data_IF_703603626968
#
_entry.id   IF_703603626968
#
_cell.length_a   1.000
_cell.length_b   1.000
_cell.length_c   1.000
_cell.angle_alpha   90.00
_cell.angle_beta   90.00
_cell.angle_gamma   90.00
#
_symmetry.space_group_name_H-M   'P 1'
#
loop_
_entity.id
_entity.type
_entity.pdbx_description
1 polymer ?
#
# COMPACT_ATOMS: atom_id res chain seq x y z
N UNK A 1 8.58 -13.82 24.83
CA UNK A 1 7.48 -15.03 24.87
C UNK A 1 8.26 -15.84 23.52
N UNK A 2 8.28 -17.17 23.74
CA UNK A 2 8.40 -18.23 22.62
C UNK A 2 7.82 -19.06 22.41
N UNK A 3 6.86 -18.89 20.85
CA UNK A 3 6.00 -19.58 19.88
C UNK A 3 6.63 -20.40 19.02
N UNK A 4 6.32 -21.97 19.31
CA UNK A 4 7.08 -22.91 18.22
C UNK A 4 6.53 -22.29 16.78
N UNK A 5 7.19 -22.43 15.98
CA UNK A 5 6.93 -22.31 14.52
C UNK A 5 5.61 -22.89 14.19
N UNK A 6 5.21 -24.16 14.57
CA UNK A 6 4.00 -25.15 14.45
C UNK A 6 2.80 -23.71 14.85
N UNK A 7 3.33 -23.54 15.76
CA UNK A 7 1.82 -22.33 16.34
C UNK A 7 1.42 -20.62 15.77
N UNK A 8 2.49 -20.49 14.68
CA UNK A 8 2.46 -19.59 14.02
C UNK A 8 1.76 -20.33 12.54
N UNK A 9 1.79 -21.09 12.21
CA UNK A 9 1.39 -22.11 11.22
C UNK A 9 -0.62 -21.40 10.82
N UNK A 10 -1.28 -21.61 11.88
CA UNK A 10 -2.31 -21.30 12.23
C UNK A 10 -2.68 -19.96 11.97
N UNK A 11 -3.76 -19.25 11.47
CA UNK A 11 -4.21 -18.15 11.85
C UNK A 11 -4.48 -17.10 12.82
N UNK A 12 -4.54 -18.28 14.26
CA UNK A 12 -4.07 -17.59 15.42
C UNK A 12 -3.15 -16.68 16.00
N UNK A 13 -2.14 -16.52 15.15
CA UNK A 13 -0.76 -15.64 15.59
C UNK A 13 -1.04 -14.22 15.61
N UNK A 14 -1.84 -13.80 14.90
CA UNK A 14 -2.50 -12.31 14.62
C UNK A 14 -3.44 -12.32 16.13
N UNK A 15 -4.31 -13.16 16.55
CA UNK A 15 -5.33 -13.17 17.61
C UNK A 15 -4.07 -13.39 19.34
N UNK A 16 -3.34 -13.86 18.69
CA UNK A 16 -2.22 -14.03 20.18
C UNK A 16 -1.44 -12.32 20.13
N UNK A 17 -1.05 -11.61 19.20
CA UNK A 17 -0.65 -10.47 19.37
C UNK A 17 -1.48 -9.69 19.87
N UNK A 18 -2.72 -10.01 20.05
CA UNK A 18 -4.07 -8.75 20.69
C UNK A 18 -3.98 -9.16 21.97
N UNK A 19 -3.34 -9.75 22.34
CA UNK A 19 -3.57 -10.81 24.22
C UNK A 19 -2.46 -10.04 25.40
N UNK A 20 -1.33 -8.97 23.99
CA UNK A 20 -0.27 -8.26 25.54
C UNK A 20 -0.32 -6.70 25.19
N UNK A 21 -0.28 -5.84 25.98
CA UNK A 21 0.40 -4.33 26.36
C UNK A 21 1.29 -4.61 26.55
N UNK A 22 2.24 -3.16 25.85
CA UNK A 22 3.07 -2.85 26.15
C UNK A 22 4.21 -3.78 24.87
N UNK A 23 5.17 -2.63 24.49
CA UNK A 23 6.16 -3.89 23.68
C UNK A 23 6.37 -5.27 23.80
N UNK A 24 6.51 -5.72 22.40
CA UNK A 24 6.72 -7.17 22.64
C UNK A 24 7.97 -7.66 21.52
N UNK A 25 8.73 -8.78 21.99
CA UNK A 25 9.43 -9.63 20.76
C UNK A 25 9.03 -11.01 20.82
N UNK A 26 8.91 -11.52 20.14
CA UNK A 26 8.37 -13.34 19.80
C UNK A 26 9.44 -13.31 18.65
N UNK A 27 10.07 -14.69 19.39
CA UNK A 27 11.26 -15.48 18.80
C UNK A 27 11.20 -16.99 18.64
N UNK A 28 10.65 -17.58 17.37
CA UNK A 28 10.86 -18.94 16.79
C UNK A 28 11.66 -19.51 17.49
N UNK A 29 11.88 -20.20 18.66
CA UNK A 29 13.38 -21.28 18.35
C UNK A 29 13.30 -22.33 17.87
N UNK A 30 14.08 -22.48 16.43
CA UNK A 30 13.92 -23.47 15.86
C UNK A 30 15.44 -24.25 16.50
N UNK A 31 15.84 -25.46 15.94
CA UNK A 31 16.67 -26.25 16.12
C UNK A 31 17.96 -25.76 15.59
N UNK A 32 19.31 -25.94 15.68
CA UNK A 32 20.17 -25.36 15.48
C UNK A 32 20.64 -25.41 13.99
N UNK A 33 20.60 -24.40 13.27
CA UNK A 33 20.52 -24.87 11.43
C UNK A 33 19.46 -24.41 10.96
N UNK A 34 18.05 -23.78 11.97
CA UNK A 34 16.59 -23.93 11.34
C UNK A 34 16.22 -22.55 10.97
N UNK A 35 15.36 -21.92 10.02
CA UNK A 35 15.61 -20.40 10.26
C UNK A 35 14.81 -19.34 11.02
N UNK A 36 15.18 -18.52 11.65
CA UNK A 36 14.39 -17.78 12.63
C UNK A 36 13.91 -17.08 12.46
N UNK A 37 12.53 -16.80 13.02
CA UNK A 37 11.17 -15.58 12.89
C UNK A 37 11.26 -14.88 14.16
N UNK A 38 11.55 -13.29 13.54
CA UNK A 38 11.22 -12.79 14.90
C UNK A 38 10.24 -12.03 14.93
N UNK A 39 9.49 -11.29 15.60
CA UNK A 39 8.23 -10.62 15.41
C UNK A 39 7.95 -9.82 16.57
N UNK A 40 8.42 -8.41 15.93
CA UNK A 40 8.05 -7.43 16.99
C UNK A 40 7.09 -6.21 16.98
N UNK A 41 6.86 -6.12 17.95
CA UNK A 41 5.29 -5.05 18.20
C UNK A 41 6.06 -3.92 18.84
N UNK A 42 6.22 -3.09 18.27
CA UNK A 42 6.49 -1.71 18.82
C UNK A 42 5.30 -0.44 19.08
N UNK A 43 4.57 0.12 20.21
CA UNK A 43 3.46 0.96 20.16
C UNK A 43 3.80 1.96 20.93
N UNK A 44 4.00 3.40 19.86
CA UNK A 44 3.82 4.19 20.45
C UNK A 44 2.92 5.35 21.17
N UNK A 45 2.69 5.52 22.09
CA UNK A 45 1.73 5.62 23.15
C UNK A 45 1.11 7.27 22.42
N UNK A 46 2.53 7.90 22.36
CA UNK A 46 1.80 9.59 21.98
C UNK A 46 1.76 9.59 20.50
N UNK A 47 1.99 8.91 19.48
CA UNK A 47 1.24 8.98 17.86
C UNK A 47 0.37 8.30 17.98
N UNK A 48 -0.53 7.26 18.80
CA UNK A 48 -1.47 6.04 19.16
C UNK A 48 -1.60 4.95 17.54
N UNK A 49 0.28 4.99 17.60
CA UNK A 49 0.63 3.84 16.13
C UNK A 49 0.92 2.74 16.71
N UNK A 50 0.63 1.83 16.54
CA UNK A 50 1.25 0.15 16.70
C UNK A 50 2.16 -0.23 15.05
N UNK A 51 3.20 -0.93 15.98
CA UNK A 51 4.04 -1.06 14.14
C UNK A 51 4.02 -2.83 14.39
N UNK A 52 3.70 -3.57 13.57
CA UNK A 52 4.57 -4.73 13.71
C UNK A 52 5.28 -5.21 12.72
N UNK A 53 6.25 -5.57 12.82
CA UNK A 53 7.68 -6.25 12.14
C UNK A 53 7.69 -7.56 12.02
N UNK A 54 8.37 -8.06 11.07
CA UNK A 54 8.91 -9.66 10.82
C UNK A 54 10.28 -9.52 10.37
N UNK A 55 10.88 -10.38 10.76
CA UNK A 55 12.29 -10.71 10.42
C UNK A 55 12.61 -12.31 10.59
N UNK A 56 13.17 -12.94 9.35
CA UNK A 56 14.15 -13.97 9.50
C UNK A 56 15.86 -14.21 9.43
N UNK A 57 16.09 -14.86 10.59
CA UNK A 57 17.60 -14.68 10.59
C UNK A 57 17.96 -13.20 10.82
N UNK A 58 17.24 -12.29 11.28
CA UNK A 58 17.56 -10.85 11.29
C UNK A 58 17.07 -9.76 10.31
N UNK A 59 17.16 -10.45 9.37
CA UNK A 59 16.77 -9.83 7.93
C UNK A 59 15.25 -9.43 8.02
N UNK A 60 15.15 -8.24 7.90
CA UNK A 60 13.34 -7.96 8.15
C UNK A 60 13.08 -8.09 6.49
N UNK A 61 11.64 -8.78 6.89
CA UNK A 61 10.71 -9.23 6.08
C UNK A 61 9.35 -8.70 5.74
N UNK A 62 8.81 -8.74 4.47
CA UNK A 62 7.87 -7.73 4.49
C UNK A 62 6.22 -7.85 5.01
N UNK A 63 6.27 -9.12 5.26
CA UNK A 63 4.92 -9.70 6.12
C UNK A 63 5.28 -10.78 6.80
N UNK A 64 4.21 -11.71 7.23
CA UNK A 64 4.01 -12.60 8.21
C UNK A 64 4.48 -14.01 7.04
N UNK A 65 3.61 -13.65 5.71
CA UNK A 65 3.29 -14.77 4.72
C UNK A 65 4.87 -14.92 4.07
N UNK A 66 5.31 -13.65 3.78
CA UNK A 66 6.93 -13.79 3.30
C UNK A 66 8.09 -14.09 4.36
N UNK A 67 7.64 -14.32 5.57
CA UNK A 67 8.67 -15.30 6.76
C UNK A 67 7.98 -16.34 7.14
N UNK A 68 6.80 -17.25 6.45
CA UNK A 68 6.20 -18.47 6.73
C UNK A 68 7.12 -18.98 5.41
N UNK A 69 6.92 -18.28 4.34
CA UNK A 69 7.76 -18.91 2.71
C UNK A 69 8.98 -19.67 3.46
N UNK A 70 9.94 -18.57 4.00
CA UNK A 70 11.45 -19.00 3.99
C UNK A 70 11.01 -19.85 5.10
N UNK A 71 10.55 -20.08 6.39
CA UNK A 71 10.61 -20.98 7.44
C UNK A 71 10.26 -22.52 6.94
N UNK A 72 9.20 -22.42 5.76
CA UNK A 72 8.94 -23.70 5.39
C UNK A 72 9.53 -23.88 4.45
N UNK A 73 10.49 -23.47 4.16
CA UNK A 73 11.83 -23.61 3.11
C UNK A 73 11.18 -23.70 1.79
N UNK A 74 10.33 -23.31 1.77
CA UNK A 74 9.33 -22.85 0.22
C UNK A 74 10.09 -21.89 -0.74
N UNK A 75 10.39 -20.75 0.05
CA UNK A 75 11.49 -19.87 -0.87
C UNK A 75 12.70 -19.66 0.29
N UNK A 76 13.65 -19.20 -0.15
CA UNK A 76 15.09 -18.39 0.25
C UNK A 76 15.14 -17.39 0.45
N UNK A 77 15.29 -16.81 1.22
CA UNK A 77 15.63 -15.54 2.39
C UNK A 77 15.65 -14.62 1.14
N UNK A 78 16.94 -15.04 0.16
CA UNK A 78 17.37 -13.70 -0.68
C UNK A 78 16.51 -13.79 -2.02
N UNK A 79 15.34 -14.77 -1.97
CA UNK A 79 14.40 -14.23 -3.08
C UNK A 79 12.95 -14.00 -2.58
N UNK A 80 13.11 -14.04 -1.63
CA UNK A 80 11.91 -13.38 -0.88
C UNK A 80 12.20 -11.26 -0.22
N UNK A 81 14.10 -11.39 -0.35
CA UNK A 81 14.05 -9.80 0.22
C UNK A 81 14.63 -9.25 -1.57
N UNK A 82 14.56 -9.82 -2.46
CA UNK A 82 14.81 -9.22 -3.82
C UNK A 82 13.53 -8.87 -4.20
N UNK A 83 13.19 -7.55 -4.57
CA UNK A 83 12.30 -6.89 -5.50
C UNK A 83 11.50 -7.31 -6.23
N UNK A 84 10.60 -7.43 -6.32
CA UNK A 84 9.47 -8.40 -7.13
C UNK A 84 9.82 -7.67 -8.23
N UNK A 85 10.21 -8.64 -10.13
CA UNK A 85 10.42 -8.09 -11.04
C UNK A 85 8.87 -7.32 -11.74
N UNK A 86 9.03 -6.08 -11.84
CA UNK A 86 7.80 -5.73 -12.70
C UNK A 86 7.51 -6.59 -14.39
N UNK A 87 6.92 -7.27 -14.27
CA UNK A 87 6.53 -7.96 -15.62
C UNK A 87 5.49 -7.10 -16.42
N UNK A 88 5.07 -6.07 -16.07
CA UNK A 88 3.98 -5.50 -16.73
C UNK A 88 4.58 -4.35 -17.68
N UNK A 89 4.37 -4.18 -18.81
CA UNK A 89 4.68 -3.68 -19.80
C UNK A 89 3.97 -2.35 -20.35
N UNK A 90 4.17 -1.08 -20.25
CA UNK A 90 3.30 -0.06 -20.64
C UNK A 90 2.76 0.98 -19.97
N UNK A 91 2.27 1.72 -19.98
CA UNK A 91 1.62 3.12 -19.23
C UNK A 91 0.37 2.42 -18.34
N UNK A 92 -0.34 1.97 -17.20
CA UNK A 92 -1.08 1.52 -16.41
C UNK A 92 -1.49 2.82 -15.63
N UNK A 93 -2.86 2.73 -15.25
CA UNK A 93 -3.34 3.30 -14.59
C UNK A 93 -4.56 2.97 -13.72
N UNK A 94 -4.54 3.28 -12.36
CA UNK A 94 -5.20 2.23 -11.53
C UNK A 94 -6.95 3.42 -10.95
N UNK A 95 -8.18 3.37 -10.70
CA UNK A 95 -8.85 4.10 -10.24
C UNK A 95 -9.33 3.78 -8.71
N UNK A 96 -8.94 4.67 -8.11
CA UNK A 96 -8.87 5.01 -6.68
C UNK A 96 -9.94 6.10 -6.26
N UNK A 97 -10.99 5.49 -5.15
CA UNK A 97 -11.87 6.03 -4.91
C UNK A 97 -11.72 7.52 -4.09
N UNK A 98 -12.63 8.60 -4.12
CA UNK A 98 -12.86 9.51 -3.45
C UNK A 98 -13.02 9.40 -2.31
N UNK A 99 -12.69 9.94 -0.94
CA UNK A 99 -11.75 10.82 -1.11
C UNK A 99 -10.03 10.43 -0.43
N UNK A 100 -9.59 9.36 -0.92
CA UNK A 100 -8.75 8.50 -0.78
C UNK A 100 -7.40 8.69 -1.63
N UNK A 101 -7.86 9.25 -2.99
CA UNK A 101 -6.88 9.67 -3.68
C UNK A 101 -6.49 10.84 -3.19
N UNK A 102 -7.34 11.57 -2.71
CA UNK A 102 -6.99 13.26 -2.14
C UNK A 102 -6.26 13.10 -0.75
N UNK A 103 -6.25 11.99 -0.35
CA UNK A 103 -5.26 11.82 1.20
C UNK A 103 -4.17 11.18 0.24
N UNK A 104 -3.38 10.58 -0.78
CA UNK A 104 -2.19 9.87 -1.45
C UNK A 104 -1.86 11.40 -1.67
N UNK A 105 -1.92 12.55 -2.30
CA UNK A 105 -1.55 13.28 -2.81
C UNK A 105 -1.70 14.71 -1.58
N UNK A 106 -1.86 14.42 -0.92
CA UNK A 106 -2.29 15.90 0.52
C UNK A 106 -1.81 15.43 1.66
N UNK A 107 -2.01 13.94 2.16
CA UNK A 107 -1.87 13.55 3.28
C UNK A 107 -0.70 12.96 3.75
N UNK A 108 0.00 11.97 2.15
CA UNK A 108 0.98 11.08 2.15
C UNK A 108 0.60 9.80 2.31
N UNK A 109 -1.23 9.49 2.32
CA UNK A 109 -1.28 7.96 2.26
C UNK A 109 -0.45 7.04 1.52
N UNK A 110 0.47 6.30 2.21
CA UNK A 110 1.30 5.83 1.67
C UNK A 110 1.13 4.16 0.76
N UNK A 111 -0.40 3.78 0.98
CA UNK A 111 -0.62 2.84 0.62
C UNK A 111 -2.47 2.75 -0.17
N UNK A 112 -2.22 2.05 -1.01
CA UNK A 112 -4.08 2.06 -1.18
C UNK A 112 -4.73 0.58 -1.51
N UNK A 113 -5.65 0.56 -0.17
CA UNK A 113 -6.49 -1.05 0.53
C UNK A 113 -7.33 -0.86 -1.14
N UNK A 114 -7.39 -2.90 -1.19
CA UNK A 114 -8.05 -3.77 -2.29
C UNK A 114 -7.99 -5.02 -1.44
N UNK A 115 -9.37 -4.99 -1.59
CA UNK A 115 -10.22 -6.43 -1.27
C UNK A 115 -10.25 -7.35 -2.13
N UNK A 116 -9.09 -7.29 -3.35
CA UNK A 116 -8.70 -8.19 -4.26
C UNK A 116 -8.04 -9.93 -3.46
N UNK A 117 -8.71 -10.71 -4.34
CA UNK A 117 -8.59 -12.04 -3.97
C UNK A 117 -7.41 -12.61 -4.26
N UNK A 118 -6.31 -13.81 -3.46
CA UNK A 118 -4.98 -14.07 -3.55
C UNK A 118 -4.85 -14.49 -5.06
N UNK A 119 -6.03 -14.89 -6.11
CA UNK A 119 -5.82 -15.25 -7.14
C UNK A 119 -5.93 -14.06 -8.68
N UNK A 120 -6.24 -12.81 -7.90
CA UNK A 120 -6.14 -11.77 -8.94
C UNK A 120 -4.65 -11.42 -9.08
N UNK A 121 -4.63 -11.04 -10.94
CA UNK A 121 -3.64 -10.73 -11.54
C UNK A 121 -3.12 -9.61 -11.07
N UNK A 122 -3.58 -8.75 -10.81
CA UNK A 122 -3.20 -7.52 -10.46
C UNK A 122 -2.55 -7.37 -9.56
N UNK A 123 -2.28 -8.27 -8.21
CA UNK A 123 -1.17 -8.62 -7.22
C UNK A 123 -0.11 -8.28 -7.85
N UNK A 124 0.11 -8.69 -9.17
CA UNK A 124 1.50 -9.37 -9.59
C UNK A 124 2.26 -7.96 -9.79
N UNK A 125 1.34 -6.45 -10.07
CA UNK A 125 1.73 -5.22 -10.67
C UNK A 125 2.94 -4.69 -9.29
N UNK A 126 4.16 -4.24 -9.96
CA UNK A 126 4.92 -3.46 -9.30
C UNK A 126 5.41 -2.67 -10.36
N UNK A 127 6.07 -1.27 -10.15
CA UNK A 127 6.18 -0.06 -11.13
C UNK A 127 5.23 0.87 -11.13
N UNK A 128 5.27 1.63 -12.22
CA UNK A 128 5.25 3.23 -12.25
C UNK A 128 3.28 3.21 -12.86
N UNK A 129 2.84 3.59 -12.39
CA UNK A 129 1.14 4.04 -12.62
C UNK A 129 0.57 5.09 -12.72
N UNK A 130 -0.56 5.59 -13.43
CA UNK A 130 -1.39 6.86 -13.00
C UNK A 130 -2.89 6.42 -12.06
N UNK A 131 -2.55 7.73 -11.17
CA UNK A 131 -3.70 7.58 -10.31
C UNK A 131 -4.93 8.39 -11.03
N UNK A 132 -5.61 6.89 -11.42
CA UNK A 132 -6.87 7.75 -11.71
C UNK A 132 -7.90 8.00 -10.57
N UNK A 133 -8.82 9.12 -10.39
CA UNK A 133 -9.68 9.50 -9.53
C UNK A 133 -11.35 8.94 -10.26
N UNK A 134 -11.77 7.85 -9.17
CA UNK A 134 -13.03 7.74 -9.65
C UNK A 134 -14.41 8.84 -10.11
N UNK A 135 -14.60 8.07 -10.97
CA UNK A 135 -16.23 8.95 -11.49
C UNK A 135 -16.99 8.75 -10.35
N UNK A 136 -17.00 7.70 -9.63
CA UNK A 136 -18.04 7.30 -8.44
C UNK A 136 -18.72 8.60 -7.34
N UNK A 137 -19.75 8.44 -7.05
CA UNK A 137 -20.32 9.32 -6.09
C UNK A 137 -21.89 8.59 -5.34
N UNK A 138 -20.99 7.63 -4.67
CA UNK A 138 -21.60 7.00 -3.60
C UNK A 138 -21.92 7.54 -2.00
N UNK A 139 -22.88 6.63 -1.60
CA UNK A 139 -23.23 6.78 -0.27
C UNK A 139 -21.92 6.75 0.58
N UNK A 140 -21.64 5.42 0.41
CA UNK A 140 -19.87 5.00 1.31
C UNK A 140 -18.70 6.04 0.50
N UNK A 141 -18.44 6.79 -0.90
CA UNK A 141 -17.72 7.79 -1.28
C UNK A 141 -18.19 8.72 0.10
N UNK A 142 -18.98 8.81 0.60
CA UNK A 142 -19.45 10.17 1.47
C UNK A 142 -18.89 9.78 2.91
N UNK A 143 -19.54 8.40 3.42
CA UNK A 143 -18.95 8.18 4.65
C UNK A 143 -17.64 8.58 4.71
N UNK A 144 -16.65 7.82 3.51
CA UNK A 144 -15.15 8.17 3.82
C UNK A 144 -14.79 9.51 3.92
N UNK A 145 -15.61 10.28 2.87
CA UNK A 145 -15.32 11.57 3.22
C UNK A 145 -15.77 12.01 4.44
N UNK A 146 -16.48 11.92 5.26
CA UNK A 146 -16.58 11.99 6.64
C UNK A 146 -15.40 11.36 7.94
N UNK A 147 -15.24 10.17 7.27
CA UNK A 147 -13.40 9.93 8.35
C UNK A 147 -12.75 10.32 7.88
N UNK A 148 -12.55 10.99 6.63
CA UNK A 148 -11.46 11.82 6.10
C UNK A 148 -11.41 12.78 6.90
N UNK A 149 -12.59 13.52 7.49
CA UNK A 149 -12.71 14.68 7.89
C UNK A 149 -12.34 14.19 9.34
N UNK A 150 -12.58 13.05 10.10
CA UNK A 150 -12.72 13.20 11.61
C UNK A 150 -11.15 12.66 11.72
N UNK A 151 -10.61 12.14 10.88
CA UNK A 151 -9.49 12.11 10.69
C UNK A 151 -8.13 12.95 10.51
N UNK A 152 -8.20 13.93 9.59
CA UNK A 152 -8.02 15.60 9.66
C UNK A 152 -7.96 16.43 11.10
N UNK A 153 -9.42 16.62 11.73
CA UNK A 153 -9.84 16.62 13.07
C UNK A 153 -8.82 16.41 13.99
N UNK A 154 -8.92 15.29 14.09
CA UNK A 154 -8.40 14.13 15.20
C UNK A 154 -7.09 13.68 15.45
N UNK A 155 -6.22 13.68 14.03
CA UNK A 155 -5.49 12.79 14.35
C UNK A 155 -3.80 13.82 14.71
N UNK A 156 -3.18 13.42 15.41
CA UNK A 156 -2.40 14.46 15.68
C UNK A 156 -1.18 14.09 14.57
N UNK A 157 -0.92 13.51 13.82
CA UNK A 157 -0.07 13.46 12.43
C UNK A 157 -0.15 14.28 11.37
N UNK A 158 -1.84 15.07 11.34
CA UNK A 158 -2.26 15.72 10.33
C UNK A 158 -1.89 17.08 10.98
N UNK A 159 -1.14 17.99 9.98
CA UNK A 159 -1.05 19.48 10.42
C UNK A 159 -2.39 20.45 10.34
N UNK A 160 -1.92 20.91 11.39
CA UNK A 160 -3.50 22.01 11.44
C UNK A 160 -3.66 22.81 10.80
N UNK A 161 -5.07 22.66 10.57
CA UNK A 161 -5.82 23.81 8.77
C UNK A 161 -5.46 22.92 8.07
N UNK A 162 -5.34 21.22 8.07
CA UNK A 162 -5.33 20.63 6.62
C UNK A 162 -7.05 20.12 6.31
N UNK A 163 -7.77 20.50 7.70
CA UNK A 163 -9.17 20.34 7.33
C UNK A 163 -10.23 21.18 6.73
N UNK A 164 -9.28 22.70 6.48
CA UNK A 164 -9.75 23.65 5.64
C UNK A 164 -9.23 23.67 3.90
N UNK A 165 -8.09 22.81 3.92
CA UNK A 165 -7.73 22.47 2.44
C UNK A 165 -8.16 21.56 2.14
N UNK A 166 -9.00 20.66 2.71
CA UNK A 166 -10.01 19.94 1.96
C UNK A 166 -11.31 20.18 1.01
N UNK A 167 -11.18 19.91 -0.39
CA UNK A 167 -12.75 20.35 -0.85
C UNK A 167 -13.97 19.84 -0.38
N UNK A 168 -14.70 20.49 -0.42
CA UNK A 168 -16.37 20.08 -0.34
C UNK A 168 -16.30 18.79 -0.83
N UNK A 169 -17.66 17.72 -0.21
CA UNK A 169 -17.57 16.34 -0.93
C UNK A 169 -17.95 16.37 -2.65
N UNK A 170 -18.86 17.43 -2.51
CA UNK A 170 -19.48 17.96 -4.44
C UNK A 170 -18.36 18.54 -5.30
N UNK A 171 -16.99 18.75 -4.43
CA UNK A 171 -16.10 19.72 -5.60
C UNK A 171 -14.90 19.08 -5.73
N UNK A 172 -14.73 17.67 -5.22
CA UNK A 172 -13.53 17.18 -5.13
C UNK A 172 -13.64 16.35 -6.94
N UNK A 173 -12.61 16.30 -7.14
CA UNK A 173 -12.26 16.30 -8.42
C UNK A 173 -12.58 14.36 -8.86
N UNK A 174 -12.84 14.16 -9.65
CA UNK A 174 -13.35 12.82 -10.57
C UNK A 174 -13.73 12.65 -11.97
N UNK A 175 -13.32 11.33 -12.36
CA UNK A 175 -13.25 10.90 -13.36
C UNK A 175 -11.87 11.23 -14.86
N UNK A 176 -11.35 11.14 -13.84
CA UNK A 176 -9.98 11.35 -14.43
C UNK A 176 -8.92 11.02 -14.31
N UNK A 177 -7.32 11.07 -14.81
CA UNK A 177 -5.95 10.68 -14.21
C UNK A 177 -5.92 11.87 -13.58
N UNK A 178 -5.34 12.48 -11.92
CA UNK A 178 -5.09 13.32 -11.65
C UNK A 178 -3.56 13.26 -11.20
N UNK A 179 -2.70 12.44 -11.10
CA UNK A 179 -1.25 12.17 -11.26
C UNK A 179 -1.05 10.97 -11.42
N UNK A 180 0.19 10.40 -11.00
CA UNK A 180 1.28 9.16 -11.02
C UNK A 180 1.90 8.93 -10.16
N UNK A 181 1.96 7.51 -9.47
CA UNK A 181 2.83 7.02 -8.18
C UNK A 181 3.15 5.59 -8.79
N UNK A 182 4.47 5.07 -7.93
CA UNK A 182 5.11 4.03 -8.01
C UNK A 182 3.99 3.14 -6.97
N UNK A 183 4.11 1.99 -7.28
CA UNK A 183 3.97 0.33 -6.27
C UNK A 183 4.77 -0.58 -6.24
N UNK A 184 5.64 -0.34 -4.88
CA UNK A 184 6.62 -0.65 -4.81
C UNK A 184 6.41 -2.28 -4.05
N UNK A 185 5.76 -2.45 -3.63
CA UNK A 185 5.04 -3.88 -2.94
C UNK A 185 3.56 -4.04 -2.92
N UNK A 186 2.66 -5.22 -3.01
CA UNK A 186 1.61 -5.77 -2.55
C UNK A 186 1.70 -6.72 -1.61
N UNK A 187 0.69 -6.29 -0.27
CA UNK A 187 1.04 -7.25 1.30
C UNK A 187 -0.11 -7.00 1.77
N UNK A 188 -0.52 -8.31 2.78
CA UNK A 188 -1.45 -7.93 3.42
C UNK A 188 -1.83 -7.46 5.25
N UNK A 189 -0.53 -6.97 5.27
CA UNK A 189 -0.40 -6.59 6.80
C UNK A 189 0.39 -5.34 7.17
N UNK A 190 0.39 -4.51 6.09
CA UNK A 190 1.32 -3.42 6.38
C UNK A 190 1.32 -2.76 7.68
N UNK A 191 1.85 -2.06 7.94
CA UNK A 191 1.89 -1.27 9.42
C UNK A 191 1.43 0.39 9.39
N UNK A 192 1.02 0.85 8.13
CA UNK A 192 0.69 1.88 7.74
C UNK A 192 -0.60 2.25 8.61
N UNK A 193 -0.81 3.49 9.55
CA UNK A 193 -1.56 4.23 9.69
C UNK A 193 -3.38 4.10 9.00
N UNK A 194 -2.68 3.97 7.32
CA UNK A 194 -3.97 4.06 6.39
C UNK A 194 -4.25 2.45 6.14
N UNK A 195 -3.83 1.48 6.85
CA UNK A 195 -4.00 -0.29 6.03
C UNK A 195 -5.65 -0.49 6.96
N UNK A 196 -6.41 -1.07 5.90
CA UNK A 196 -7.57 -1.65 6.54
C UNK A 196 -7.28 -2.86 6.89
N UNK A 197 -8.01 -3.63 7.80
CA UNK A 197 -7.54 -4.97 7.90
C UNK A 197 -8.19 -5.95 6.73
N UNK A 198 -7.41 -7.15 6.75
CA UNK A 198 -8.40 -7.76 5.28
C UNK A 198 -8.41 -7.64 4.19
N UNK A 199 -7.14 -6.62 3.76
CA UNK A 199 -6.90 -5.95 2.58
C UNK A 199 -5.49 -6.56 2.28
N UNK A 200 -5.32 -5.95 0.77
CA UNK A 200 -3.97 -6.19 -0.30
C UNK A 200 -3.46 -4.76 0.10
N UNK A 201 -2.45 -4.19 0.91
CA UNK A 201 -2.13 -2.73 0.32
C UNK A 201 -1.05 -2.73 -0.80
N UNK A 202 -1.53 -2.13 -1.56
CA UNK A 202 -0.46 -1.68 -2.89
C UNK A 202 0.30 -0.70 -2.14
N UNK A 203 1.91 -0.76 -1.47
CA UNK A 203 2.80 0.49 -1.21
C UNK A 203 2.98 1.47 -2.37
N UNK A 204 2.60 2.57 -2.10
CA UNK A 204 2.55 3.40 -2.82
C UNK A 204 3.80 4.18 -2.62
N UNK A 205 4.32 4.79 -3.24
CA UNK A 205 5.70 5.99 -3.59
C UNK A 205 5.65 6.94 -4.43
N UNK A 206 6.66 7.79 -4.76
CA UNK A 206 6.58 8.45 -5.85
C UNK A 206 5.27 9.25 -6.19
N UNK A 207 4.95 9.43 -5.33
CA UNK A 207 3.25 10.30 -5.95
C UNK A 207 3.85 11.98 -6.25
N UNK A 208 2.91 12.05 -7.64
CA UNK A 208 3.20 13.23 -8.77
C UNK A 208 1.98 13.57 -8.86
N UNK A 209 1.13 14.46 -8.86
CA UNK A 209 -0.01 15.52 -9.01
C UNK A 209 -0.09 15.96 -10.76
N UNK A 210 -0.44 15.87 -11.15
CA UNK A 210 -0.41 16.24 -12.97
C UNK A 210 -0.54 17.93 -13.04
N UNK A 211 0.31 18.54 -13.15
CA UNK A 211 0.72 19.92 -13.46
C UNK A 211 -0.82 20.59 -14.03
N UNK A 212 -1.16 19.77 -14.82
CA UNK A 212 -2.11 20.41 -15.78
C UNK A 212 -3.28 20.22 -15.50
N UNK A 213 -3.62 19.60 -14.40
CA UNK A 213 -5.13 19.44 -13.16
C UNK A 213 -5.22 17.59 -13.79
N UNK A 214 -6.28 17.96 -13.95
CA UNK A 214 -7.03 16.85 -14.17
C UNK A 214 -7.46 16.10 -15.87
N UNK A 215 -7.13 15.28 -15.97
CA UNK A 215 -6.91 14.96 -17.54
C UNK A 215 -8.24 13.77 -17.47
N UNK A 216 -9.36 14.26 -18.21
CA UNK A 216 -10.64 13.50 -18.09
C UNK A 216 -10.10 11.92 -19.18
N UNK A 217 -10.93 10.75 -18.44
CA UNK A 217 -10.37 9.60 -18.20
C UNK A 217 -11.82 8.10 -18.03
N UNK A 218 -12.31 7.53 -18.68
CA UNK A 218 -12.93 6.35 -18.01
C UNK A 218 -12.16 6.06 -17.49
N UNK A 219 -12.68 5.36 -15.88
CA UNK A 219 -11.91 4.88 -15.08
C UNK A 219 -12.53 3.19 -15.72
N UNK A 220 -11.33 2.04 -15.01
CA UNK A 220 -12.03 0.86 -15.66
C UNK A 220 -11.64 -0.35 -13.81
N UNK A 221 -12.46 -1.40 -13.99
CA UNK A 221 -11.54 -2.65 -12.84
C UNK A 221 -10.19 -2.76 -13.00
N UNK A 222 -9.36 -2.89 -11.70
CA UNK A 222 -7.68 -3.39 -11.50
C UNK A 222 -6.87 -2.46 -12.16
N UNK A 223 -5.86 -2.76 -13.09
CA UNK A 223 -4.67 -1.82 -13.79
C UNK A 223 -5.04 -1.33 -15.13
N UNK A 224 -5.58 -0.65 -15.43
CA UNK A 224 -5.61 -0.76 -17.03
C UNK A 224 -4.59 0.47 -17.92
N UNK A 225 -4.76 0.22 -18.85
CA UNK A 225 -4.16 1.32 -20.60
C UNK A 225 -5.52 2.34 -20.83
N UNK A 226 -5.00 3.19 -20.30
CA UNK A 226 -5.58 4.27 -20.81
C UNK A 226 -5.90 5.46 -21.94
N UNK A 227 -6.36 4.94 -22.69
CA UNK A 227 -6.83 5.11 -24.15
C UNK A 227 -5.25 6.27 -24.46
N UNK A 228 -5.02 5.94 -26.04
CA UNK A 228 -3.67 6.92 -26.37
C UNK A 228 -4.08 8.55 -26.47
N UNK A 229 -5.26 8.72 -27.16
CA UNK A 229 -5.48 10.74 -26.78
C UNK A 229 -5.59 11.25 -25.08
N UNK A 230 -6.05 10.36 -24.03
CA UNK A 230 -5.39 10.32 -23.13
C UNK A 230 -3.91 10.88 -22.54
N UNK A 231 -3.22 9.34 -22.98
CA UNK A 231 -2.34 9.22 -22.40
C UNK A 231 -1.00 10.74 -23.05
N UNK A 232 -1.22 11.04 -24.68
CA UNK A 232 -0.51 11.77 -25.15
C UNK A 232 -1.29 13.31 -24.81
N UNK A 233 -2.70 13.33 -23.64
CA UNK A 233 -3.07 15.14 -23.45
C UNK A 233 -2.06 15.01 -21.92
N UNK A 234 -1.39 13.91 -21.52
CA UNK A 234 -0.30 14.06 -20.24
C UNK A 234 0.88 14.59 -20.45
N UNK A 235 1.05 15.52 -19.40
CA UNK A 235 2.48 16.77 -19.99
C UNK A 235 3.80 15.60 -19.72
N UNK A 236 4.37 16.15 -21.05
CA UNK A 236 5.60 15.38 -21.05
C UNK A 236 6.34 15.70 -19.97
N UNK A 237 7.08 14.88 -19.08
CA UNK A 237 7.75 15.49 -18.03
C UNK A 237 9.43 15.57 -18.98
N UNK A 238 9.71 16.57 -19.01
CA UNK A 238 11.32 17.25 -19.07
C UNK A 238 12.43 16.35 -18.50
N UNK A 239 11.93 15.47 -17.62
CA UNK A 239 13.44 14.77 -17.04
C UNK A 239 13.57 13.24 -18.21
N UNK A 240 14.79 13.49 -18.56
CA UNK A 240 15.11 12.60 -19.53
C UNK A 240 16.51 12.15 -19.19
N UNK A 241 17.11 11.34 -19.14
CA UNK A 241 17.11 9.66 -19.26
C UNK A 241 17.48 8.85 -18.25
N UNK A 242 17.23 8.08 -17.84
CA UNK A 242 17.87 6.32 -17.99
C UNK A 242 17.09 5.34 -18.06
N UNK A 243 17.48 4.46 -18.63
CA UNK A 243 16.50 3.47 -18.95
C UNK A 243 14.99 3.36 -18.96
N UNK A 244 14.45 3.84 -20.36
CA UNK A 244 13.69 3.04 -21.12
C UNK A 244 13.76 3.27 -22.69
N UNK A 245 13.91 1.73 -23.39
CA UNK A 245 14.33 1.48 -24.52
C UNK A 245 15.39 1.88 -24.95
N UNK A 246 16.78 1.22 -24.70
CA UNK A 246 17.52 0.13 -25.79
C UNK A 246 16.57 -1.11 -26.38
N UNK A 247 16.37 -1.57 -27.14
CA UNK A 247 15.81 -2.55 -27.93
C UNK A 247 15.38 -2.15 -28.92
N UNK A 248 16.14 -2.74 -30.32
CA UNK A 248 15.40 -2.69 -31.27
C UNK A 248 14.77 -1.95 -32.55
#
# INVERSE_FOLDING_TARGET
MILKVEDLRDRKATDYMHMRGQGFSLISHGVEGEPRLTVSKYTNKKERTTTVTWAVDGQPVVDLRAALDVINGEKRIEDVLKPKENKWKGVYALSIRQPWAWAIFNLGKDIENRDWKDTNPNLGFRGDFLIHVSASKTKEDRHDYDELLKLCTYSPDVPKGMIDRIPPFGKLERGGILGAARVVDIVTNHPSKWACLGCNHLVIERVRMCPTGLIPCRGQLGFFKPPADVLAALPRTKAEPENLVQAG
#
